data_IF_297832191692
#
_entry.id   IF_297832191692
#
_cell.length_a   1.000
_cell.length_b   1.000
_cell.length_c   1.000
_cell.angle_alpha   90.00
_cell.angle_beta   90.00
_cell.angle_gamma   90.00
#
_symmetry.space_group_name_H-M   'P 1'
#
loop_
_entity.id
_entity.type
_entity.pdbx_description
1 polymer ?
#
# COMPACT_ATOMS: atom_id res chain seq x y z
N UNK A 1 20.81 -13.31 18.00
CA UNK A 1 19.92 -12.10 17.32
C UNK A 1 20.10 -12.45 15.70
N UNK A 2 18.71 -12.35 15.36
CA UNK A 2 18.40 -13.17 13.98
C UNK A 2 18.53 -11.96 13.29
N UNK A 3 19.19 -12.04 12.29
CA UNK A 3 19.27 -10.80 11.23
C UNK A 3 18.06 -10.98 9.92
N UNK A 4 17.65 -9.74 9.87
CA UNK A 4 16.19 -9.78 8.75
C UNK A 4 17.48 -9.80 7.08
N UNK A 5 16.33 -11.25 7.24
CA UNK A 5 16.54 -11.72 5.72
C UNK A 5 16.61 -10.76 4.73
N UNK A 6 16.99 -11.10 4.03
CA UNK A 6 17.23 -10.48 2.49
C UNK A 6 15.99 -9.93 1.42
N UNK A 7 15.04 -11.31 1.62
CA UNK A 7 13.70 -10.58 1.08
C UNK A 7 12.83 -10.10 1.49
N UNK A 8 13.14 -9.66 3.08
CA UNK A 8 12.13 -8.99 4.18
C UNK A 8 12.49 -7.89 3.82
N UNK A 9 14.33 -7.23 3.39
CA UNK A 9 14.43 -5.73 3.36
C UNK A 9 14.50 -5.92 1.76
N UNK A 10 14.20 -7.02 0.86
CA UNK A 10 13.68 -6.54 -0.28
C UNK A 10 11.93 -5.74 0.32
N UNK A 11 11.51 -6.58 0.14
CA UNK A 11 9.86 -6.68 1.04
C UNK A 11 9.57 -5.35 1.20
N UNK A 12 10.24 -4.20 2.20
CA UNK A 12 10.08 -3.55 3.28
C UNK A 12 10.49 -2.29 2.22
N UNK A 13 11.43 -2.54 1.47
CA UNK A 13 11.93 -1.23 0.05
C UNK A 13 10.83 -1.26 -1.03
N UNK A 14 10.11 -2.46 -1.08
CA UNK A 14 9.59 -2.01 -1.99
C UNK A 14 7.89 -1.73 -1.74
N UNK A 15 7.54 -1.83 -0.33
CA UNK A 15 6.39 -1.39 -0.02
C UNK A 15 6.70 -0.01 0.45
N UNK A 16 7.89 0.55 0.92
CA UNK A 16 8.43 2.06 0.84
C UNK A 16 8.08 2.81 -0.47
N UNK A 17 8.62 2.18 -1.37
CA UNK A 17 8.69 2.51 -2.49
C UNK A 17 7.09 2.87 -3.04
N UNK A 18 6.27 1.95 -3.63
CA UNK A 18 4.85 1.97 -3.87
C UNK A 18 4.35 2.84 -3.30
N UNK A 19 4.50 3.24 -1.70
CA UNK A 19 3.66 3.86 -0.74
C UNK A 19 3.58 5.06 -0.92
N UNK A 20 5.29 5.16 -0.87
CA UNK A 20 5.54 7.31 -1.61
C UNK A 20 5.26 7.48 -2.68
N UNK A 21 5.51 6.99 -3.91
CA UNK A 21 4.35 6.99 -4.97
C UNK A 21 3.00 7.12 -5.28
N UNK A 22 1.92 6.47 -4.19
CA UNK A 22 0.51 6.65 -4.38
C UNK A 22 0.77 7.73 -3.42
N UNK A 23 1.34 7.82 -2.08
CA UNK A 23 1.24 9.02 -1.48
C UNK A 23 1.79 10.40 -2.40
N UNK A 24 2.57 10.37 -3.08
CA UNK A 24 2.86 11.56 -4.04
C UNK A 24 1.24 12.24 -5.56
N UNK A 25 0.82 10.52 -5.19
CA UNK A 25 -0.45 11.06 -6.30
C UNK A 25 -1.67 11.15 -5.65
N UNK A 26 -1.73 11.05 -4.42
CA UNK A 26 -3.17 11.16 -3.73
C UNK A 26 -2.96 12.19 -3.24
N UNK A 27 -1.85 13.25 -2.31
CA UNK A 27 -1.46 14.20 -1.58
C UNK A 27 -1.19 15.19 -2.87
N UNK A 28 -0.47 15.18 -4.05
CA UNK A 28 -0.19 16.34 -4.78
C UNK A 28 -0.77 16.35 -5.92
N UNK A 29 -1.19 14.96 -6.85
CA UNK A 29 -1.35 15.32 -8.46
C UNK A 29 -3.14 14.48 -7.94
N UNK A 30 -3.43 14.37 -7.27
CA UNK A 30 -4.90 14.06 -7.19
C UNK A 30 -5.84 14.95 -8.04
N UNK A 31 -5.74 16.24 -7.93
CA UNK A 31 -6.77 17.44 -8.62
C UNK A 31 -6.72 17.65 -9.85
N UNK A 32 -5.19 17.10 -10.66
CA UNK A 32 -4.88 17.45 -12.05
C UNK A 32 -5.38 16.01 -12.91
N UNK A 33 -5.36 14.67 -12.28
CA UNK A 33 -5.51 13.66 -13.24
C UNK A 33 -6.22 12.56 -12.62
N UNK A 34 -6.59 12.86 -11.10
CA UNK A 34 -7.44 11.46 -10.25
C UNK A 34 -8.50 11.40 -9.71
N UNK A 35 -9.27 12.38 -10.20
CA UNK A 35 -10.61 12.27 -9.47
C UNK A 35 -11.64 11.47 -10.52
N UNK A 36 -11.59 9.98 -10.92
CA UNK A 36 -12.31 9.51 -11.47
C UNK A 36 -13.63 9.35 -10.48
N UNK A 37 -13.19 8.64 -9.29
CA UNK A 37 -14.22 8.41 -8.08
C UNK A 37 -15.25 9.83 -7.13
N UNK A 38 -15.01 10.66 -8.02
CA UNK A 38 -16.38 11.62 -7.36
C UNK A 38 -16.16 12.08 -6.42
N UNK A 39 -15.00 11.84 -5.55
CA UNK A 39 -14.60 12.49 -4.50
C UNK A 39 -14.97 13.78 -4.06
N UNK A 40 -16.42 14.11 -3.42
CA UNK A 40 -16.74 15.67 -2.75
C UNK A 40 -15.51 16.32 -2.26
N UNK A 41 -14.98 15.42 -1.54
CA UNK A 41 -13.97 16.29 -0.40
C UNK A 41 -12.19 16.08 -0.77
N UNK A 42 -11.81 16.68 -1.73
CA UNK A 42 -10.34 16.75 -1.64
C UNK A 42 -9.34 16.16 -0.44
N UNK A 43 -10.04 16.61 1.30
CA UNK A 43 -9.56 16.52 2.06
C UNK A 43 -8.77 14.97 2.24
N UNK A 44 -10.12 14.21 2.15
CA UNK A 44 -10.03 12.36 2.38
C UNK A 44 -8.98 11.93 1.29
N UNK A 45 -8.79 11.67 0.09
CA UNK A 45 -7.53 11.48 -0.48
C UNK A 45 -6.19 12.18 -0.48
N UNK A 46 -6.24 13.23 0.24
CA UNK A 46 -4.59 13.60 0.26
C UNK A 46 -5.00 12.99 2.06
N UNK A 47 -5.31 13.22 2.59
CA UNK A 47 -4.97 12.54 4.08
C UNK A 47 -4.43 11.21 3.72
N UNK A 48 -5.07 10.64 3.03
CA UNK A 48 -4.58 8.76 2.71
C UNK A 48 -3.87 9.08 2.34
N UNK A 49 -3.03 9.56 1.32
CA UNK A 49 -2.11 10.09 0.61
C UNK A 49 -0.49 10.51 1.95
N UNK A 50 -1.05 10.98 2.92
CA UNK A 50 -0.20 11.55 3.94
C UNK A 50 -0.29 10.26 4.78
N UNK A 51 -1.11 9.18 4.90
CA UNK A 51 -0.74 7.99 5.85
C UNK A 51 -0.03 7.35 4.96
N UNK A 52 -0.03 7.19 3.60
CA UNK A 52 1.11 6.50 2.90
C UNK A 52 2.40 6.96 2.93
N UNK A 53 2.40 8.21 2.64
CA UNK A 53 3.84 8.73 2.93
C UNK A 53 4.54 8.19 4.69
N UNK A 54 3.69 7.98 5.33
CA UNK A 54 4.36 7.91 7.19
C UNK A 54 4.31 6.34 6.92
N UNK A 55 3.57 5.35 6.13
CA UNK A 55 3.79 4.37 6.04
C UNK A 55 4.92 3.86 5.33
N UNK A 56 5.19 4.59 4.45
CA UNK A 56 6.80 4.79 3.48
C UNK A 56 7.88 5.07 4.60
N UNK A 57 8.00 6.00 5.50
CA UNK A 57 8.87 6.17 6.26
C UNK A 57 9.34 5.49 7.62
N UNK A 58 7.51 4.49 8.08
CA UNK A 58 7.75 3.18 8.73
C UNK A 58 8.44 2.48 8.07
N UNK A 59 8.55 1.83 6.74
CA UNK A 59 8.99 0.84 6.33
C UNK A 59 10.56 0.70 6.58
N UNK A 60 10.36 2.17 5.92
CA UNK A 60 12.41 2.73 5.55
C UNK A 60 13.30 2.69 6.95
N UNK A 61 12.21 2.73 7.66
CA UNK A 61 13.43 3.30 9.47
C UNK A 61 13.37 1.82 9.93
N UNK A 62 12.41 0.74 9.57
CA UNK A 62 12.17 -0.56 9.79
C UNK A 62 13.96 -1.34 9.58
N UNK A 63 14.07 -0.82 8.17
CA UNK A 63 15.10 -1.49 7.63
C UNK A 63 16.66 -1.24 8.48
N UNK A 64 16.76 -0.36 10.11
CA UNK A 64 17.95 -0.02 10.91
C UNK A 64 17.33 -1.09 11.78
N UNK A 65 16.22 -1.62 12.19
CA UNK A 65 16.01 -2.21 13.34
C UNK A 65 16.82 -3.46 13.36
N UNK A 66 17.27 -4.34 14.48
CA UNK A 66 17.97 -5.34 14.27
C UNK A 66 17.00 -6.98 14.97
N UNK A 67 15.78 -6.27 16.14
CA UNK A 67 15.29 -7.11 16.43
C UNK A 67 13.82 -7.20 15.69
N UNK A 68 13.60 -8.37 15.17
CA UNK A 68 12.46 -9.33 15.01
C UNK A 68 10.76 -9.01 15.07
N UNK A 69 11.25 -8.59 16.43
CA UNK A 69 9.51 -8.36 17.20
C UNK A 69 9.39 -6.46 16.60
N UNK A 70 10.11 -6.20 16.96
CA UNK A 70 9.81 -4.33 16.33
C UNK A 70 9.39 -4.23 14.95
N UNK A 71 10.13 -5.19 14.51
CA UNK A 71 9.78 -5.38 12.54
C UNK A 71 8.00 -6.29 12.42
N UNK A 72 8.03 -6.92 12.93
CA UNK A 72 6.74 -8.00 13.32
C UNK A 72 5.88 -6.53 13.27
N UNK A 73 5.68 -6.43 14.11
CA UNK A 73 4.15 -5.01 14.42
C UNK A 73 4.07 -4.80 13.59
N UNK A 74 5.44 -3.74 12.76
CA UNK A 74 4.95 -2.62 11.60
C UNK A 74 4.71 -3.36 10.21
N UNK A 75 5.19 -4.90 10.21
CA UNK A 75 4.72 -5.66 8.97
C UNK A 75 3.33 -5.47 9.10
N UNK A 76 2.81 -6.29 10.42
CA UNK A 76 1.63 -6.58 10.72
C UNK A 76 0.68 -5.17 10.48
N UNK A 77 1.04 -3.91 10.95
CA UNK A 77 0.72 -2.54 10.54
C UNK A 77 0.71 -2.40 8.82
N UNK A 78 1.46 -2.08 8.30
CA UNK A 78 1.69 -2.45 6.93
C UNK A 78 0.95 -3.13 5.82
N UNK A 79 0.70 -4.65 6.07
CA UNK A 79 -0.23 -5.51 5.89
C UNK A 79 -1.79 -5.07 6.19
N UNK A 80 -1.78 -4.35 7.72
CA UNK A 80 -3.02 -4.25 7.78
C UNK A 80 -3.47 -3.27 7.26
N UNK A 81 -2.82 -1.94 6.63
CA UNK A 81 -3.15 -1.34 5.47
C UNK A 81 -3.61 -1.50 4.35
N UNK A 82 -2.85 -2.80 4.06
CA UNK A 82 -2.85 -3.02 2.39
C UNK A 82 -4.77 -4.08 2.22
N UNK A 83 -4.95 -4.81 3.45
CA UNK A 83 -5.95 -5.50 3.25
C UNK A 83 -7.79 -4.76 3.25
N UNK A 84 -7.51 -3.84 4.07
CA UNK A 84 -8.64 -3.28 4.23
C UNK A 84 -9.04 -2.37 2.37
N UNK A 85 -8.04 -1.71 1.73
CA UNK A 85 -7.71 -1.13 0.94
C UNK A 85 -8.34 -2.10 -0.59
N UNK A 86 -7.35 -3.08 -0.31
CA UNK A 86 -8.09 -4.28 -1.27
C UNK A 86 -9.35 -4.78 -1.43
N UNK A 87 -9.69 -4.81 -0.43
CA UNK A 87 -11.24 -5.04 0.11
C UNK A 87 -11.93 -3.79 -0.69
N UNK A 88 -12.14 -3.14 0.20
CA UNK A 88 -12.67 -1.53 -0.37
C UNK A 88 -12.92 -1.49 -2.08
N UNK A 89 -11.56 -1.44 -2.39
CA UNK A 89 -11.29 -1.17 -3.71
C UNK A 89 -11.97 -2.83 -4.99
N UNK A 90 -11.72 -3.73 -4.62
CA UNK A 90 -12.48 -5.04 -4.94
C UNK A 90 -14.13 -4.77 -4.80
N UNK A 91 -14.88 -4.12 -3.90
CA UNK A 91 -16.01 -4.02 -3.65
C UNK A 91 -16.47 -2.85 -4.33
N UNK A 92 -15.75 -1.92 -4.86
CA UNK A 92 -15.97 -0.74 -5.64
C UNK A 92 -16.20 -0.72 -7.07
N UNK A 93 -14.77 -1.74 -7.47
CA UNK A 93 -15.23 -2.10 -8.73
C UNK A 93 -16.40 -3.08 -9.20
N UNK A 94 -16.66 -4.32 -8.06
CA UNK A 94 -17.51 -5.59 -8.29
C UNK A 94 -19.18 -4.93 -8.29
N UNK A 95 -19.08 -3.93 -7.46
CA UNK A 95 -20.68 -3.08 -7.41
C UNK A 95 -21.00 -1.70 -8.01
N UNK A 96 -19.82 -0.99 -8.31
CA UNK A 96 -20.26 0.49 -9.05
C UNK A 96 -19.25 0.58 -10.64
N UNK A 97 -18.69 -0.82 -11.05
CA UNK A 97 -17.93 -0.92 -11.94
C UNK A 97 -18.56 -0.68 -13.79
N UNK A 98 -19.81 -0.71 -12.78
CA UNK A 98 -20.39 -1.18 -14.55
C UNK A 98 -21.08 0.52 -14.60
N UNK A 99 -20.66 1.49 -14.18
CA UNK A 99 -20.88 2.94 -13.95
C UNK A 99 -19.37 3.77 -14.19
N UNK A 100 -18.38 2.88 -14.43
CA UNK A 100 -17.01 3.68 -14.90
C UNK A 100 -16.66 3.93 -16.16
N UNK A 101 -16.15 4.62 -16.30
CA UNK A 101 -15.66 5.09 -17.89
C UNK A 101 -14.33 3.60 -17.86
N UNK A 102 -14.36 3.30 -18.83
CA UNK A 102 -13.01 1.92 -18.92
C UNK A 102 -11.10 2.53 -18.42
N UNK A 103 -11.32 3.92 -18.29
CA UNK A 103 -10.16 4.14 -17.98
C UNK A 103 -9.89 3.94 -16.89
N UNK A 104 -10.73 4.18 -15.84
CA UNK A 104 -11.35 3.83 -14.09
C UNK A 104 -11.01 2.60 -14.23
N UNK A 105 -12.02 2.05 -14.44
CA UNK A 105 -11.53 0.17 -14.76
C UNK A 105 -10.11 -0.51 -14.66
N UNK A 106 -9.50 -0.03 -15.63
CA UNK A 106 -8.26 -0.06 -16.16
C UNK A 106 -7.26 0.29 -14.50
N UNK A 107 -7.72 1.60 -14.67
CA UNK A 107 -6.77 2.04 -13.18
C UNK A 107 -7.17 1.59 -11.75
N UNK A 108 -8.05 0.93 -11.16
CA UNK A 108 -8.58 -0.26 -10.47
C UNK A 108 -7.96 -1.13 -10.16
N UNK A 109 -8.08 -1.85 -11.56
CA UNK A 109 -7.93 -2.78 -11.87
C UNK A 109 -6.30 -3.43 -11.70
N UNK A 110 -5.52 -2.13 -11.96
CA UNK A 110 -4.15 -2.46 -11.60
C UNK A 110 -3.55 -1.45 -10.37
N UNK A 111 -4.45 -1.07 -9.86
CA UNK A 111 -4.31 -0.87 -8.14
C UNK A 111 -4.41 -1.93 -7.43
N UNK A 112 -5.64 -2.60 -7.66
CA UNK A 112 -5.78 -4.09 -6.91
C UNK A 112 -4.94 -5.23 -7.03
N UNK A 113 -4.08 -5.09 -8.38
CA UNK A 113 -3.07 -5.71 -8.91
C UNK A 113 -1.61 -5.56 -8.29
N UNK A 114 -1.52 -4.35 -7.87
CA UNK A 114 -0.17 -4.23 -7.14
C UNK A 114 -0.46 -4.10 -5.94
N UNK A 115 -1.50 -4.04 -5.09
CA UNK A 115 -1.83 -4.40 -3.55
C UNK A 115 -1.76 -5.62 -3.29
N UNK A 116 -2.36 -6.91 -4.51
CA UNK A 116 -2.03 -7.72 -4.31
C UNK A 116 -0.96 -8.79 -4.34
N UNK A 117 -0.35 -7.90 -5.15
CA UNK A 117 1.71 -8.46 -5.32
C UNK A 117 1.99 -7.90 -3.95
N UNK A 118 1.98 -6.58 -3.50
CA UNK A 118 2.29 -6.40 -2.20
C UNK A 118 1.78 -7.06 -0.89
N UNK A 119 0.81 -7.88 -0.74
CA UNK A 119 0.13 -8.26 0.04
C UNK A 119 0.83 -9.91 0.33
N UNK A 120 1.18 -10.49 -0.94
CA UNK A 120 1.36 -11.32 -1.32
C UNK A 120 3.36 -11.67 -0.87
N UNK A 121 4.06 -10.72 -1.13
CA UNK A 121 5.35 -10.37 -1.26
C UNK A 121 5.50 -10.00 0.68
N UNK A 122 4.43 -9.53 1.15
CA UNK A 122 4.71 -9.25 2.36
C UNK A 122 4.74 -10.16 3.35
N UNK A 123 3.67 -11.74 3.02
CA UNK A 123 2.96 -12.64 3.56
C UNK A 123 4.16 -13.85 3.56
N UNK A 124 4.99 -13.76 2.21
CA UNK A 124 6.10 -14.19 2.26
C UNK A 124 7.01 -13.85 2.40
N UNK A 125 7.42 -12.84 2.83
CA UNK A 125 8.63 -12.60 3.34
C UNK A 125 8.76 -12.88 4.93
N UNK A 126 7.36 -12.73 5.62
CA UNK A 126 6.61 -12.93 7.19
C UNK A 126 6.76 -14.40 7.41
N UNK A 127 6.96 -15.04 7.01
CA UNK A 127 6.86 -16.81 6.84
C UNK A 127 7.89 -17.28 7.04
N UNK A 128 8.63 -16.52 5.43
CA UNK A 128 10.41 -16.87 5.55
C UNK A 128 10.97 -16.35 6.51
N UNK A 129 11.08 -15.10 7.20
CA UNK A 129 11.92 -14.67 8.18
C UNK A 129 11.45 -15.49 9.43
N UNK A 130 10.12 -15.79 9.83
CA UNK A 130 10.26 -16.57 11.08
C UNK A 130 10.80 -18.08 10.90
N UNK A 131 10.33 -19.03 9.51
CA UNK A 131 11.50 -20.28 9.57
C UNK A 131 12.76 -19.99 9.36
#
# INVERSE_FOLDING_TARGET
>A
MTEIKKLTKIALIVIAIVFFIFGVNLTFLYDMTLNPEGWTNPYFPRFWGGLLFLSSLFAIVMLRKKEWEEIKLTFAYLLGTIIPTLIIEVAVLAVLGSTFGSQTILLGSSTITIESVLLLLGIVSYIKQRS
#
